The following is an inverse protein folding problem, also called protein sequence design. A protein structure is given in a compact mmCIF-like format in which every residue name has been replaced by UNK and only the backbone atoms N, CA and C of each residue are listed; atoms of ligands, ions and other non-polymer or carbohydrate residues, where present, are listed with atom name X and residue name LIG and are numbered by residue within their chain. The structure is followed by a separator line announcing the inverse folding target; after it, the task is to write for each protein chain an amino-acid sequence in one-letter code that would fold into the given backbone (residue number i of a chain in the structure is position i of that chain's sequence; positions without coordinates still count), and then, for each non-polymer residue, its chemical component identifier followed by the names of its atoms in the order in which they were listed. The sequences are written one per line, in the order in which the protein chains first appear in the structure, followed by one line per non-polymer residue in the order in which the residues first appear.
data_IF_064492746415
#
_entry.id   IF_064492746415
#
_cell.length_a   1.000
_cell.length_b   1.000
_cell.length_c   1.000
_cell.angle_alpha   90.00
_cell.angle_beta   90.00
_cell.angle_gamma   90.00
#
_symmetry.space_group_name_H-M   'P 1'
#
loop_
_entity.id
_entity.type
_entity.pdbx_description
1 polymer ?
#
# COMPACT_ATOMS: atom_id res chain seq x y z
N UNK A 1 7.60 -42.22 4.88
CA UNK A 1 6.81 -41.28 5.75
C UNK A 1 7.11 -39.71 5.00
N UNK A 2 7.24 -39.35 3.55
CA UNK A 2 8.13 -38.02 3.17
C UNK A 2 7.14 -36.76 1.97
N UNK A 3 5.73 -37.13 2.72
CA UNK A 3 4.88 -36.42 1.46
C UNK A 3 4.34 -34.89 2.28
N UNK A 4 5.35 -34.46 3.72
CA UNK A 4 4.44 -33.73 4.16
C UNK A 4 5.55 -32.23 4.21
N UNK A 5 6.63 -32.58 4.01
CA UNK A 5 7.87 -31.30 3.87
C UNK A 5 7.51 -31.13 2.60
N UNK A 6 7.36 -30.75 1.79
CA UNK A 6 7.41 -29.71 0.27
C UNK A 6 6.38 -28.53 0.20
N UNK A 7 5.57 -29.00 1.09
CA UNK A 7 4.01 -28.12 1.49
C UNK A 7 4.54 -27.10 2.33
N UNK A 8 5.32 -26.83 3.06
CA UNK A 8 5.77 -26.25 4.25
C UNK A 8 6.58 -25.15 3.98
N UNK A 9 7.81 -25.64 3.54
CA UNK A 9 8.75 -24.34 2.84
C UNK A 9 8.16 -24.48 1.22
N UNK A 10 7.14 -24.34 0.67
CA UNK A 10 6.47 -23.80 -0.50
C UNK A 10 5.80 -22.78 -0.32
N UNK A 11 5.36 -23.31 1.07
CA UNK A 11 4.52 -21.83 1.44
C UNK A 11 5.03 -20.88 2.08
N UNK A 12 6.48 -21.23 2.99
CA UNK A 12 7.48 -19.84 3.36
C UNK A 12 8.01 -19.24 2.10
N UNK A 13 8.27 -19.69 1.28
CA UNK A 13 8.71 -19.19 -0.03
C UNK A 13 7.78 -17.99 -0.87
N UNK A 14 6.92 -18.68 -0.61
CA UNK A 14 5.13 -17.58 -1.30
C UNK A 14 4.71 -16.77 -0.36
N UNK A 15 5.25 -16.60 1.31
CA UNK A 15 4.95 -16.01 2.10
C UNK A 15 5.78 -14.48 2.12
N UNK A 16 7.40 -15.22 1.95
CA UNK A 16 8.25 -13.87 1.96
C UNK A 16 8.49 -13.62 0.33
N UNK A 17 7.88 -14.33 -0.70
CA UNK A 17 7.71 -12.74 -1.89
C UNK A 17 6.81 -12.11 -1.99
N UNK A 18 5.66 -12.57 -0.84
CA UNK A 18 4.47 -11.73 -0.96
C UNK A 18 4.84 -10.52 -0.05
N UNK A 19 5.26 -11.09 0.72
CA UNK A 19 5.85 -9.66 1.99
C UNK A 19 7.48 -8.81 1.05
N UNK A 20 8.07 -9.17 0.47
CA UNK A 20 8.97 -8.39 0.19
C UNK A 20 8.91 -7.82 -1.61
N UNK A 21 8.08 -8.19 -2.01
CA UNK A 21 6.99 -7.25 -3.14
C UNK A 21 6.28 -6.47 -2.29
N UNK A 22 5.19 -6.38 -1.44
CA UNK A 22 4.80 -5.39 -0.46
C UNK A 22 5.78 -4.35 -0.27
N UNK A 23 7.03 -4.83 0.46
CA UNK A 23 8.23 -3.76 1.08
C UNK A 23 8.73 -3.43 -0.71
N UNK A 24 8.70 -3.82 -1.64
CA UNK A 24 9.19 -2.97 -2.74
C UNK A 24 8.39 -1.70 -3.16
N UNK A 25 7.33 -2.19 -3.64
CA UNK A 25 5.61 -1.12 -3.77
C UNK A 25 5.82 -0.37 -2.80
N UNK A 26 6.04 -0.36 -1.15
CA UNK A 26 6.13 0.37 -0.38
C UNK A 26 7.31 1.46 -0.82
N UNK A 27 8.45 1.03 -0.78
CA UNK A 27 9.47 1.60 -1.09
C UNK A 27 9.60 2.72 -2.12
N UNK A 28 8.52 2.07 -3.13
CA UNK A 28 8.70 3.41 -4.75
C UNK A 28 7.46 4.15 -4.29
N UNK A 29 6.50 3.71 -3.56
CA UNK A 29 5.33 4.69 -3.29
C UNK A 29 6.06 5.57 -2.38
N UNK A 30 6.73 5.22 -1.33
CA UNK A 30 7.43 6.53 -0.39
C UNK A 30 8.22 7.39 -1.06
N UNK A 31 9.22 6.86 -1.88
CA UNK A 31 10.14 7.57 -2.99
C UNK A 31 9.51 8.68 -3.68
N UNK A 32 8.00 8.15 -4.63
CA UNK A 32 7.67 9.12 -5.33
C UNK A 32 6.78 9.98 -4.49
N UNK A 33 6.11 9.92 -3.52
CA UNK A 33 5.46 10.61 -2.28
C UNK A 33 6.45 11.90 -2.27
N UNK A 34 8.29 11.59 -1.59
CA UNK A 34 8.86 12.12 -1.53
C UNK A 34 9.21 12.90 -2.57
N UNK A 35 9.22 12.60 -3.41
CA UNK A 35 9.79 13.40 -5.07
C UNK A 35 8.38 14.55 -4.64
N UNK A 36 7.51 14.37 -5.47
CA UNK A 36 6.17 14.82 -5.18
C UNK A 36 5.87 16.24 -4.10
N UNK A 37 6.21 15.68 -2.92
CA UNK A 37 5.86 16.68 -1.67
C UNK A 37 7.19 17.50 -1.69
N UNK A 38 8.15 17.21 -2.34
CA UNK A 38 9.78 17.99 -2.10
C UNK A 38 9.21 19.14 -3.45
N UNK A 39 8.31 19.13 -4.06
CA UNK A 39 8.37 20.12 -5.53
C UNK A 39 7.42 22.05 -4.85
N UNK A 40 7.32 22.20 -3.70
CA UNK A 40 7.19 23.33 -3.07
C UNK A 40 7.92 24.49 -3.31
N UNK A 41 7.17 25.45 -3.78
CA UNK A 41 5.83 25.60 -3.86
C UNK A 41 5.32 25.42 -5.20
N UNK A 42 3.87 24.36 -5.47
CA UNK A 42 3.49 23.64 -6.50
C UNK A 42 2.93 24.41 -7.32
N UNK A 43 4.01 25.44 -8.84
CA UNK A 43 3.58 25.69 -9.22
C UNK A 43 3.12 24.75 -10.94
N UNK A 44 2.07 24.88 -11.43
CA UNK A 44 1.94 23.87 -12.55
C UNK A 44 3.20 24.02 -13.44
N UNK A 45 3.83 23.24 -13.99
CA UNK A 45 4.45 22.97 -14.97
C UNK A 45 4.50 21.24 -15.55
N UNK A 46 4.60 21.16 -16.49
CA UNK A 46 4.83 19.53 -17.34
C UNK A 46 5.50 18.30 -16.41
N UNK A 47 7.14 19.10 -15.45
CA UNK A 47 7.46 18.50 -15.12
C UNK A 47 6.68 17.57 -13.45
N UNK A 48 5.62 18.58 -13.18
CA UNK A 48 4.86 18.62 -11.79
C UNK A 48 4.16 17.38 -11.96
N UNK A 49 3.03 18.00 -13.61
CA UNK A 49 2.05 16.90 -13.75
C UNK A 49 2.20 15.65 -14.15
N UNK A 50 3.63 15.34 -14.64
CA UNK A 50 4.17 13.86 -14.77
C UNK A 50 4.47 13.18 -13.60
N UNK A 51 5.37 14.07 -12.63
CA UNK A 51 5.52 13.38 -11.22
C UNK A 51 4.39 13.06 -10.59
N UNK A 52 3.67 13.80 -10.44
CA UNK A 52 2.01 13.79 -10.16
C UNK A 52 1.26 12.74 -10.45
N UNK A 53 1.23 12.45 -11.66
CA UNK A 53 0.84 10.88 -12.05
C UNK A 53 1.57 9.68 -12.01
N UNK A 54 2.86 10.02 -11.81
CA UNK A 54 3.67 8.45 -12.09
C UNK A 54 3.39 7.86 -10.57
N UNK A 55 3.24 9.50 -9.74
CA UNK A 55 3.23 9.06 -8.16
C UNK A 55 1.37 8.11 -7.65
N UNK A 56 0.65 8.97 -8.71
CA UNK A 56 -0.78 8.28 -8.53
C UNK A 56 -0.70 6.83 -8.99
N UNK A 57 -0.30 6.71 -10.27
CA UNK A 57 0.28 5.10 -10.82
C UNK A 57 0.55 3.87 -9.23
N UNK A 58 2.23 4.92 -8.84
CA UNK A 58 2.59 3.50 -7.67
C UNK A 58 1.91 3.83 -6.71
N UNK A 59 0.70 5.07 -6.04
CA UNK A 59 0.39 5.10 -5.03
C UNK A 59 -1.23 3.99 -5.25
N UNK A 60 -2.07 3.87 -6.63
CA UNK A 60 -2.57 3.09 -6.61
C UNK A 60 -2.76 1.66 -6.78
N UNK A 61 -1.22 1.03 -7.15
CA UNK A 61 -0.77 0.06 -7.51
C UNK A 61 -0.33 -0.69 -6.20
N UNK A 62 0.18 0.09 -4.84
CA UNK A 62 0.88 -0.18 -3.92
C UNK A 62 -0.94 -0.36 -2.99
N UNK A 63 -1.42 0.20 -3.42
CA UNK A 63 -3.10 0.40 -2.35
C UNK A 63 -3.66 -1.41 -2.95
N UNK A 64 -3.97 -1.33 -4.04
CA UNK A 64 -4.60 -2.79 -4.51
C UNK A 64 -3.53 -3.94 -4.20
N UNK A 65 -2.41 -3.99 -4.04
CA UNK A 65 -1.42 -4.81 -3.86
C UNK A 65 -1.80 -5.09 -2.37
N UNK A 66 -1.53 -4.07 -1.34
CA UNK A 66 -2.23 -4.64 0.06
C UNK A 66 -3.87 -4.86 0.39
N UNK A 67 -4.48 -4.89 -0.61
CA UNK A 67 -6.11 -5.48 -0.48
C UNK A 67 -6.16 -6.34 -1.22
N UNK A 68 -5.71 -7.09 -2.37
CA UNK A 68 -5.84 -8.51 -2.87
C UNK A 68 -4.72 -9.11 -2.85
N UNK A 69 -3.71 -8.92 -2.55
CA UNK A 69 -2.74 -9.73 -2.85
C UNK A 69 -2.41 -10.44 -0.79
N UNK A 70 -2.61 -9.43 -0.45
CA UNK A 70 -1.76 -9.44 1.53
C UNK A 70 -3.18 -9.91 1.82
N UNK A 71 -4.20 -9.00 1.97
CA UNK A 71 -5.62 -9.43 2.04
C UNK A 71 -6.64 -10.68 1.79
N UNK A 72 -6.11 -10.50 0.57
CA UNK A 72 -6.80 -11.40 -0.08
C UNK A 72 -6.34 -13.25 -0.14
N UNK A 73 -4.64 -13.42 0.26
CA UNK A 73 -4.68 -14.60 0.81
C UNK A 73 -5.28 -14.55 2.38
N UNK A 74 -5.70 -14.22 3.12
CA UNK A 74 -6.32 -14.52 4.08
C UNK A 74 -7.55 -14.47 4.00
N UNK A 75 -8.68 -13.94 3.22
CA UNK A 75 -9.94 -13.80 2.91
C UNK A 75 -10.21 -15.46 2.06
N UNK A 76 -9.21 -15.70 1.36
CA UNK A 76 -9.44 -17.07 0.25
C UNK A 76 -9.11 -17.99 1.15
N UNK A 77 -8.69 -18.07 2.68
CA UNK A 77 -8.50 -19.27 3.12
C UNK A 77 -7.06 -20.22 3.13
N UNK A 78 -6.36 -19.48 2.43
CA UNK A 78 -4.83 -19.75 2.11
C UNK A 78 -4.09 -19.60 3.49
N UNK A 79 -4.09 -18.62 4.39
CA UNK A 79 -3.69 -18.39 5.78
C UNK A 79 -4.25 -19.70 6.76
N UNK A 80 -3.89 -20.27 7.23
CA UNK A 80 -4.07 -20.94 8.44
C UNK A 80 -3.81 -20.80 9.84
N UNK A 81 -2.89 -19.76 10.13
CA UNK A 81 -2.51 -19.46 11.87
C UNK A 81 -3.73 -18.27 12.00
N UNK A 82 -4.53 -19.13 13.16
CA UNK A 82 -5.27 -18.14 14.28
C UNK A 82 -5.11 -16.38 14.33
N UNK A 83 -3.57 -16.56 14.76
CA UNK A 83 -3.22 -15.88 15.25
C UNK A 83 -2.78 -14.56 14.30
N UNK A 84 -2.49 -15.10 12.96
CA UNK A 84 -2.54 -13.83 11.74
C UNK A 84 -4.05 -13.38 11.11
N UNK A 85 -4.81 -14.80 11.64
CA UNK A 85 -6.18 -14.22 10.97
C UNK A 85 -6.78 -13.22 12.07
N UNK A 86 -6.57 -13.25 13.21
CA UNK A 86 -7.24 -12.88 14.13
C UNK A 86 -6.74 -11.42 13.99
N UNK A 87 -5.46 -10.71 13.49
CA UNK A 87 -4.90 -9.65 13.64
C UNK A 87 -5.62 -8.59 12.47
N UNK A 88 -5.13 -9.85 11.51
CA UNK A 88 -5.81 -9.08 9.70
C UNK A 88 -7.63 -8.60 10.33
N UNK A 89 -8.47 -9.62 10.75
CA UNK A 89 -9.72 -9.04 11.47
C UNK A 89 -10.03 -7.75 11.90
N UNK A 90 -9.03 -7.72 12.69
CA UNK A 90 -8.93 -6.35 13.55
C UNK A 90 -8.16 -5.13 12.75
N UNK A 91 -7.06 -5.18 12.05
CA UNK A 91 -6.79 -3.88 11.71
C UNK A 91 -7.38 -4.14 10.52
N UNK A 92 -8.12 -4.69 9.68
CA UNK A 92 -8.87 -3.91 8.39
C UNK A 92 -9.61 -3.33 7.92
N UNK A 93 -10.75 -3.00 8.93
CA UNK A 93 -11.44 -1.58 9.01
C UNK A 93 -10.48 -0.24 9.15
N UNK A 94 -9.65 -0.09 10.28
CA UNK A 94 -8.54 1.02 9.81
C UNK A 94 -7.84 1.02 9.06
N UNK A 95 -7.73 -0.62 8.29
CA UNK A 95 -7.01 -0.35 6.65
C UNK A 95 -7.39 0.28 5.98
N UNK A 96 -8.53 -0.12 5.91
CA UNK A 96 -9.40 0.06 4.36
C UNK A 96 -9.83 1.74 4.62
N UNK A 97 -9.99 2.10 5.91
CA UNK A 97 -9.94 3.53 6.10
C UNK A 97 -8.63 4.43 5.33
N UNK A 98 -7.95 3.84 5.58
CA UNK A 98 -6.44 5.02 5.10
C UNK A 98 -6.43 4.51 4.08
N UNK A 99 -6.59 3.55 3.62
CA UNK A 99 -6.83 3.29 1.98
C UNK A 99 -7.98 4.32 1.16
N UNK A 100 -8.54 4.21 1.57
CA UNK A 100 -9.93 5.19 1.08
C UNK A 100 -9.30 6.56 0.43
N UNK A 101 -7.97 6.65 1.37
CA UNK A 101 -7.54 8.23 1.51
C UNK A 101 -6.57 8.15 0.16
N UNK A 102 -6.02 7.22 0.18
CA UNK A 102 -5.07 6.94 -0.73
C UNK A 102 -5.95 6.85 -2.37
N UNK A 103 -7.12 6.39 -2.30
CA UNK A 103 -7.88 6.29 -3.60
C UNK A 103 -8.31 7.76 -3.93
N UNK A 104 -9.27 8.28 -2.88
CA UNK A 104 -9.50 9.53 -2.92
C UNK A 104 -8.11 10.96 -3.56
N UNK A 105 -7.13 10.53 -2.97
CA UNK A 105 -6.13 11.41 -3.80
C UNK A 105 -6.45 11.46 -5.66
N UNK A 106 -5.96 10.21 -5.32
CA UNK A 106 -5.79 9.32 -7.06
C UNK A 106 -6.83 9.80 -7.43
N UNK A 107 -7.82 9.63 -7.56
CA UNK A 107 -8.94 10.08 -8.06
C UNK A 107 -9.38 11.79 -8.45
N UNK A 108 -8.50 12.73 -7.20
CA UNK A 108 -8.47 14.13 -7.60
C UNK A 108 -7.69 14.38 -8.11
N UNK A 109 -6.55 13.49 -8.63
CA UNK A 109 -4.60 14.12 -9.08
C UNK A 109 -4.72 12.88 -10.66
N UNK A 110 -5.29 12.23 -10.76
CA UNK A 110 -5.02 11.43 -11.92
C UNK A 110 -5.30 12.80 -13.55
N UNK A 111 -4.24 12.86 -13.84
CA UNK A 111 -4.66 13.63 -15.02
C UNK A 111 -5.42 12.89 -16.28
N UNK A 112 -5.82 11.98 -15.88
CA UNK A 112 -6.74 10.89 -17.11
C UNK A 112 -8.58 11.28 -17.78
N UNK A 113 -8.94 11.94 -16.34
CA UNK A 113 -10.14 13.25 -16.35
C UNK A 113 -10.28 14.45 -16.62
N UNK A 114 -9.50 15.38 -15.79
CA UNK A 114 -9.82 16.41 -16.02
C UNK A 114 -8.70 17.57 -15.57
N UNK A 115 -8.25 18.97 -15.30
CA UNK A 115 -7.84 19.73 -15.50
C UNK A 115 -6.93 19.63 -13.88
N UNK A 116 -5.99 19.67 -13.90
CA UNK A 116 -5.34 19.89 -12.18
C UNK A 116 -5.71 21.04 -11.26
N UNK A 117 -6.07 20.67 -10.46
CA UNK A 117 -6.50 21.86 -9.56
C UNK A 117 -5.53 21.67 -8.10
N UNK A 118 -4.11 22.24 -8.30
CA UNK A 118 -3.27 22.24 -7.28
C UNK A 118 -3.34 23.41 -6.06
N UNK A 119 -4.47 23.79 -6.09
CA UNK A 119 -4.47 25.09 -4.77
C UNK A 119 -4.56 24.24 -3.50
N UNK A 120 -5.06 22.99 -3.21
CA UNK A 120 -4.87 22.44 -2.07
C UNK A 120 -3.56 21.04 -2.17
N UNK A 121 -2.76 20.99 -3.24
CA UNK A 121 -1.97 19.84 -3.17
C UNK A 121 -1.02 19.94 -2.12
N UNK A 122 -0.72 20.82 -1.25
CA UNK A 122 0.37 20.83 -0.02
C UNK A 122 -0.81 20.13 0.97
N UNK A 123 -1.91 19.94 1.27
CA UNK A 123 -3.17 19.81 2.19
C UNK A 123 -3.30 18.49 2.14
N UNK A 124 -3.91 18.33 0.91
CA UNK A 124 -3.89 16.98 0.51
C UNK A 124 -2.31 15.92 0.74
N UNK A 125 -1.26 16.49 0.35
CA UNK A 125 0.23 15.49 0.74
C UNK A 125 0.10 15.22 1.86
N UNK A 126 0.05 16.06 2.75
CA UNK A 126 -0.14 16.09 4.11
C UNK A 126 -0.88 15.05 4.52
N UNK A 127 -2.26 14.79 4.38
CA UNK A 127 -3.38 14.43 4.98
C UNK A 127 -3.12 12.55 4.17
N UNK A 128 -2.54 12.71 2.97
CA UNK A 128 -2.22 11.47 2.54
C UNK A 128 -1.27 10.60 2.90
N UNK A 129 0.02 11.48 3.76
CA UNK A 129 1.09 11.10 4.24
C UNK A 129 0.97 10.79 5.81
N UNK A 130 -0.05 11.80 6.73
CA UNK A 130 -0.30 10.88 7.81
C UNK A 130 -1.42 9.68 7.21
N UNK A 131 -2.28 9.41 6.63
CA UNK A 131 -2.98 7.76 6.27
C UNK A 131 -1.93 7.07 6.16
N UNK A 132 -1.04 6.92 5.19
CA UNK A 132 0.45 6.21 4.52
C UNK A 132 0.71 5.51 5.94
N UNK A 133 0.84 6.70 6.77
CA UNK A 133 1.85 6.27 8.43
C UNK A 133 0.93 5.05 8.52
N UNK A 134 -0.02 5.32 8.74
CA UNK A 134 -1.01 4.46 9.89
C UNK A 134 -1.28 3.23 8.92
N UNK A 135 -1.35 3.46 7.81
CA UNK A 135 -1.40 2.23 6.90
C UNK A 135 -0.06 1.27 6.57
N UNK A 136 0.50 1.73 6.79
CA UNK A 136 2.33 1.42 7.13
C UNK A 136 1.93 0.75 8.27
N UNK A 137 1.77 1.39 9.66
CA UNK A 137 1.88 0.33 10.90
C UNK A 137 1.16 -0.51 10.75
N UNK A 138 0.04 -0.56 10.44
CA UNK A 138 -1.51 -1.89 10.47
C UNK A 138 -0.66 -2.83 9.75
N UNK A 139 -0.36 -2.34 7.88
CA UNK A 139 0.53 -3.44 7.30
C UNK A 139 1.76 -3.68 8.40
N UNK A 140 2.81 -2.99 9.33
CA UNK A 140 3.68 -3.95 10.11
C UNK A 140 2.74 -5.43 10.60
N UNK A 141 2.42 -4.68 11.43
CA UNK A 141 1.44 -5.46 12.72
C UNK A 141 1.21 -6.79 12.20
N UNK A 142 0.64 -7.13 10.46
CA UNK A 142 0.68 -8.08 9.93
C UNK A 142 1.31 -8.87 9.58
N UNK A 143 2.57 -8.21 9.16
CA UNK A 143 3.84 -8.76 8.29
C UNK A 143 4.38 -9.28 9.54
N UNK A 144 4.68 -8.61 10.73
CA UNK A 144 5.37 -9.44 11.54
C UNK A 144 4.56 -10.54 12.59
N UNK A 145 2.98 -11.06 12.14
CA UNK A 145 2.20 -12.11 12.49
C UNK A 145 2.52 -13.21 11.31
N UNK A 146 2.88 -12.57 9.95
CA UNK A 146 3.27 -13.91 9.23
C UNK A 146 4.60 -14.23 9.14
N UNK A 147 5.60 -13.14 9.53
CA UNK A 147 6.71 -13.67 10.01
C UNK A 147 7.13 -14.35 11.31
N UNK A 148 6.04 -14.19 12.40
CA UNK A 148 6.04 -15.01 13.65
C UNK A 148 6.35 -16.58 13.39
N UNK A 149 6.68 -16.91 14.57
CA UNK A 149 6.72 -18.69 14.38
C UNK A 149 5.84 -19.41 15.38
#
# INVERSE_FOLDING_TARGET
MSSQKGSVEERRTVTRDLIDKLLAERQEMLVRFCEVAGLEPYHRSTSLDQQLQDFCQVLIDYTAFGHFEVFGRISNGSERRNAVIRIAEKIYPEFVRASEVAVNFNDKYDLSDHQLVLDRLADDLSQLGEELAVRIELEDQLLSAMLDR
#
